data_IF_313229244160
#
_entry.id   IF_313229244160
#
_cell.length_a   1.000
_cell.length_b   1.000
_cell.length_c   1.000
_cell.angle_alpha   90.00
_cell.angle_beta   90.00
_cell.angle_gamma   90.00
#
_symmetry.space_group_name_H-M   'P 1'
#
loop_
_entity.id
_entity.type
_entity.pdbx_description
1 polymer ?
#
# COMPACT_ATOMS: atom_id res chain seq x y z
N UNK A 1 15.00 56.63 -3.92
CA UNK A 1 15.04 56.19 -2.38
C UNK A 1 13.98 55.91 -2.12
N UNK A 2 13.96 53.88 -1.97
CA UNK A 2 14.16 53.67 -1.10
C UNK A 2 12.70 53.69 0.10
N UNK A 3 12.12 53.17 0.79
CA UNK A 3 12.16 51.34 0.24
C UNK A 3 10.79 51.31 1.59
N UNK A 4 9.75 50.72 1.20
CA UNK A 4 8.76 49.66 2.02
C UNK A 4 8.70 47.92 1.38
N UNK A 5 8.39 48.06 2.72
CA UNK A 5 8.68 46.31 2.78
C UNK A 5 7.31 46.03 2.43
N UNK A 6 6.70 44.72 1.41
CA UNK A 6 5.74 44.10 1.80
C UNK A 6 6.55 42.39 2.06
N UNK A 7 5.86 41.80 3.04
CA UNK A 7 6.15 40.43 3.60
C UNK A 7 4.69 39.73 2.58
N UNK A 8 4.99 38.80 2.02
CA UNK A 8 4.21 38.06 0.92
C UNK A 8 3.98 36.90 1.86
N UNK A 9 2.56 36.51 2.40
CA UNK A 9 2.09 35.33 3.56
C UNK A 9 1.95 34.54 1.94
N UNK A 10 2.33 32.84 2.43
CA UNK A 10 1.66 31.91 1.41
C UNK A 10 0.09 31.62 2.03
N UNK A 11 -0.81 31.78 1.21
CA UNK A 11 -1.88 31.37 1.02
C UNK A 11 -2.64 30.03 1.15
N UNK A 12 -2.13 28.98 2.39
CA UNK A 12 -2.42 27.85 2.75
C UNK A 12 -3.99 27.17 2.34
N UNK A 13 -5.19 28.02 1.99
CA UNK A 13 -6.18 27.64 1.95
C UNK A 13 -7.07 27.20 0.85
N UNK A 14 -6.45 26.34 0.34
CA UNK A 14 -7.11 25.40 -0.60
C UNK A 14 -6.91 23.70 -0.45
N UNK A 15 -7.51 23.56 0.84
CA UNK A 15 -7.96 22.28 1.42
C UNK A 15 -8.87 22.49 2.50
N UNK A 16 -9.82 22.32 2.09
CA UNK A 16 -11.27 22.75 2.73
C UNK A 16 -12.26 21.67 1.63
N UNK A 17 -12.69 20.39 2.97
CA UNK A 17 -14.10 19.43 2.78
C UNK A 17 -15.09 20.14 2.46
N UNK A 18 -16.29 19.48 1.74
CA UNK A 18 -17.49 20.17 1.54
C UNK A 18 -18.29 19.70 2.57
N UNK A 19 -19.00 20.77 2.99
CA UNK A 19 -20.33 21.13 3.80
C UNK A 19 -21.56 21.62 2.92
N UNK A 20 -22.03 20.17 3.02
CA UNK A 20 -23.48 20.28 2.55
C UNK A 20 -24.54 21.31 3.31
N UNK A 21 -25.08 22.04 2.71
CA UNK A 21 -26.42 22.75 2.99
C UNK A 21 -27.13 23.20 2.00
N UNK A 22 -28.16 22.98 1.56
CA UNK A 22 -29.06 23.51 0.37
C UNK A 22 -29.86 24.62 1.35
N UNK A 23 -30.29 25.76 0.41
CA UNK A 23 -32.02 26.29 0.54
C UNK A 23 -31.98 27.09 -0.56
N UNK A 24 -33.13 27.07 -1.50
CA UNK A 24 -33.80 28.23 -2.29
C UNK A 24 -33.66 29.67 -2.16
N UNK A 25 -34.26 30.18 -3.18
CA UNK A 25 -35.04 30.97 -3.99
C UNK A 25 -34.91 32.66 -4.25
N UNK A 26 -34.97 33.31 -5.80
CA UNK A 26 -35.64 33.98 -5.80
C UNK A 26 -34.89 35.37 -5.49
N UNK A 27 -35.02 36.55 -7.24
CA UNK A 27 -34.95 37.55 -7.32
C UNK A 27 -34.56 38.12 -8.27
N UNK A 28 -35.86 38.29 -9.13
CA UNK A 28 -35.26 39.49 -10.28
C UNK A 28 -34.56 40.68 -9.90
N UNK A 29 -34.39 41.20 -11.23
CA UNK A 29 -33.64 42.80 -11.46
C UNK A 29 -32.67 43.06 -12.50
N UNK A 30 -33.32 43.33 -13.90
CA UNK A 30 -32.26 43.34 -14.90
C UNK A 30 -32.03 44.90 -15.04
N UNK A 31 -30.83 45.57 -15.23
CA UNK A 31 -30.73 46.85 -15.90
C UNK A 31 -29.65 46.94 -17.45
N UNK A 32 -30.83 46.76 -18.18
CA UNK A 32 -29.66 47.77 -19.69
C UNK A 32 -29.45 49.07 -19.50
N UNK A 33 -28.04 49.29 -19.99
CA UNK A 33 -27.80 50.58 -20.64
C UNK A 33 -27.12 50.56 -21.96
N UNK A 34 -26.95 50.55 -22.51
CA UNK A 34 -26.02 50.87 -24.38
C UNK A 34 -25.14 50.73 -24.29
N UNK A 35 -24.72 50.62 -25.41
CA UNK A 35 -23.39 50.91 -26.32
C UNK A 35 -23.27 52.00 -26.98
N UNK A 36 -21.62 52.18 -26.64
CA UNK A 36 -21.19 53.42 -27.66
C UNK A 36 -19.75 53.02 -28.03
N UNK A 37 -19.91 52.64 -28.97
CA UNK A 37 -18.60 52.82 -30.16
C UNK A 37 -17.34 53.35 -30.43
N UNK A 38 -16.12 53.24 -29.53
CA UNK A 38 -15.65 54.26 -30.74
C UNK A 38 -14.14 52.85 -30.74
N UNK A 39 -13.51 52.39 -31.77
CA UNK A 39 -12.41 51.76 -32.03
C UNK A 39 -11.28 52.88 -31.44
N UNK A 40 -10.27 52.50 -31.23
CA UNK A 40 -8.71 52.97 -31.01
C UNK A 40 -7.88 51.41 -31.31
N UNK A 41 -7.65 52.14 -32.76
CA UNK A 41 -6.37 51.12 -33.23
C UNK A 41 -4.89 51.23 -32.73
N UNK A 42 -4.11 50.63 -31.63
CA UNK A 42 -2.56 51.13 -31.20
C UNK A 42 -2.07 50.48 -32.17
N UNK A 43 -1.02 50.87 -32.55
CA UNK A 43 -0.09 50.36 -33.90
C UNK A 43 1.06 49.53 -33.13
N UNK A 44 1.08 48.07 -33.37
CA UNK A 44 2.29 47.65 -32.89
C UNK A 44 3.42 47.93 -32.89
N UNK A 45 4.34 48.64 -31.89
CA UNK A 45 6.01 48.70 -31.87
C UNK A 45 6.45 47.63 -31.95
N UNK A 46 7.36 46.62 -32.26
CA UNK A 46 8.26 45.58 -32.12
C UNK A 46 9.16 45.64 -31.05
N UNK A 47 8.92 45.07 -29.47
CA UNK A 47 9.39 45.01 -28.16
C UNK A 47 10.31 44.34 -28.89
N UNK A 48 12.36 44.75 -28.67
CA UNK A 48 13.17 43.92 -28.94
C UNK A 48 13.11 42.60 -28.01
N UNK A 49 13.28 41.72 -28.23
CA UNK A 49 13.53 40.13 -27.57
C UNK A 49 14.53 40.29 -27.02
N UNK A 50 14.54 40.39 -25.64
CA UNK A 50 15.25 40.19 -24.42
C UNK A 50 15.62 38.68 -24.20
N UNK A 51 16.85 38.44 -24.60
CA UNK A 51 17.26 37.60 -24.32
C UNK A 51 17.53 36.95 -22.87
N UNK A 52 16.79 35.77 -22.62
CA UNK A 52 16.91 35.43 -20.84
C UNK A 52 18.37 34.63 -20.43
N UNK A 53 18.98 35.57 -19.82
CA UNK A 53 19.68 35.32 -18.87
C UNK A 53 19.61 33.96 -18.63
N UNK A 54 20.52 33.05 -18.44
CA UNK A 54 20.12 31.61 -17.45
C UNK A 54 19.85 31.85 -16.31
N UNK A 55 18.73 31.52 -15.60
CA UNK A 55 18.76 32.01 -14.02
C UNK A 55 19.81 31.38 -13.58
N UNK A 56 20.74 31.61 -12.57
CA UNK A 56 21.45 30.56 -11.58
C UNK A 56 20.51 29.36 -10.82
N UNK A 57 21.20 28.58 -11.54
CA UNK A 57 20.56 27.06 -10.69
C UNK A 57 20.47 26.99 -8.68
N UNK A 58 19.11 27.08 -8.23
CA UNK A 58 19.57 27.78 -6.91
C UNK A 58 18.79 26.25 -6.18
N UNK A 59 20.10 25.53 -5.75
CA UNK A 59 19.81 24.61 -4.30
C UNK A 59 18.45 24.93 -3.74
N UNK A 60 17.87 25.60 -3.57
CA UNK A 60 16.64 25.15 -2.48
C UNK A 60 15.52 24.76 -3.44
N UNK A 61 15.22 24.15 -5.06
CA UNK A 61 14.45 24.37 -5.65
C UNK A 61 15.03 22.35 -5.71
N UNK A 62 16.21 22.38 -5.62
CA UNK A 62 17.20 20.84 -5.97
C UNK A 62 16.54 19.95 -4.85
N UNK A 63 16.81 20.37 -3.80
CA UNK A 63 16.46 19.71 -2.27
C UNK A 63 14.60 19.43 -2.18
N UNK A 64 13.59 20.68 -2.42
CA UNK A 64 12.43 20.43 -2.38
C UNK A 64 11.87 19.39 -3.65
N UNK A 65 13.00 19.35 -5.29
CA UNK A 65 12.42 18.65 -5.78
C UNK A 65 12.64 17.24 -5.50
N UNK A 66 14.04 17.22 -4.94
CA UNK A 66 14.28 15.30 -4.52
C UNK A 66 13.13 14.89 -3.35
N UNK A 67 13.23 15.69 -2.28
CA UNK A 67 11.85 15.68 -1.14
C UNK A 67 10.47 15.13 -1.98
N UNK A 68 9.81 16.26 -3.13
CA UNK A 68 9.14 15.82 -3.69
C UNK A 68 8.38 14.26 -4.42
N UNK A 69 10.02 13.90 -4.70
CA UNK A 69 10.41 12.69 -5.69
C UNK A 69 10.16 11.62 -4.69
N UNK A 70 11.12 11.46 -3.51
CA UNK A 70 10.67 10.85 -2.66
C UNK A 70 9.22 10.64 -1.55
N UNK A 71 8.60 11.38 -1.65
CA UNK A 71 7.02 11.63 -1.28
C UNK A 71 6.42 10.49 -1.99
N UNK A 72 6.40 10.93 -3.25
CA UNK A 72 6.03 10.43 -4.55
C UNK A 72 6.59 8.91 -4.84
N UNK A 73 7.34 8.63 -4.49
CA UNK A 73 7.70 7.64 -4.44
C UNK A 73 6.87 6.49 -3.22
N UNK A 74 7.17 6.81 -2.22
CA UNK A 74 6.34 6.27 -0.69
C UNK A 74 4.94 6.20 -1.28
N UNK A 75 4.63 6.59 -2.07
CA UNK A 75 2.78 7.07 -2.08
C UNK A 75 2.55 6.17 -3.50
N UNK A 76 3.95 6.14 -3.95
CA UNK A 76 3.85 4.83 -4.94
C UNK A 76 3.60 3.70 -4.61
N UNK A 77 4.43 3.16 -3.85
CA UNK A 77 4.43 1.67 -3.14
C UNK A 77 3.56 1.71 -2.35
N UNK A 78 2.35 2.46 -1.84
CA UNK A 78 1.20 1.79 -1.23
C UNK A 78 1.90 1.74 0.05
N UNK A 79 2.02 2.75 1.02
CA UNK A 79 2.32 2.93 2.64
C UNK A 79 2.25 1.52 3.29
N UNK A 80 0.95 1.24 2.81
CA UNK A 80 0.16 0.38 3.90
C UNK A 80 0.79 -1.25 3.76
N UNK A 81 1.24 -1.38 2.30
CA UNK A 81 1.24 -2.59 1.88
C UNK A 81 2.91 -3.14 2.37
N UNK A 82 3.47 -2.04 2.46
CA UNK A 82 5.33 -1.85 3.04
C UNK A 82 4.89 -1.99 4.25
N UNK A 83 4.03 -1.50 5.06
CA UNK A 83 4.16 -1.59 6.37
C UNK A 83 4.24 -3.26 6.87
N UNK A 84 3.05 -3.94 6.22
CA UNK A 84 2.81 -5.23 6.03
C UNK A 84 3.85 -6.09 6.00
N UNK A 85 4.94 -5.85 5.13
CA UNK A 85 5.58 -6.52 4.74
C UNK A 85 6.96 -6.56 5.53
N UNK A 86 7.35 -5.35 6.08
CA UNK A 86 8.36 -5.04 7.04
C UNK A 86 8.16 -5.98 8.35
N UNK A 87 6.65 -5.90 8.56
CA UNK A 87 6.63 -6.74 9.98
C UNK A 87 6.74 -8.45 9.88
N UNK A 88 5.79 -8.96 7.95
CA UNK A 88 6.06 -9.98 7.96
C UNK A 88 7.83 -10.75 7.91
N UNK A 89 8.31 -10.13 7.98
CA UNK A 89 10.15 -9.99 7.63
C UNK A 89 10.56 -9.77 8.72
N UNK A 90 9.98 -9.33 9.80
CA UNK A 90 10.66 -8.74 11.22
C UNK A 90 10.27 -9.87 12.33
N UNK A 91 9.09 -10.58 11.67
CA UNK A 91 8.29 -12.14 12.30
C UNK A 91 8.85 -13.17 12.16
N UNK A 92 8.77 -13.59 10.64
CA UNK A 92 9.40 -14.41 10.51
C UNK A 92 10.95 -14.71 10.38
N UNK A 93 12.18 -13.27 10.40
CA UNK A 93 13.05 -13.43 11.31
C UNK A 93 13.21 -13.74 12.56
N UNK A 94 12.14 -13.53 13.12
CA UNK A 94 12.25 -13.80 14.84
C UNK A 94 11.83 -15.34 15.02
N UNK A 95 10.89 -15.78 13.88
CA UNK A 95 10.89 -17.17 14.10
C UNK A 95 12.08 -18.32 13.83
N UNK A 96 12.89 -17.28 13.34
CA UNK A 96 14.08 -18.52 12.96
C UNK A 96 15.38 -18.43 14.11
N UNK A 97 14.89 -17.75 15.12
CA UNK A 97 15.75 -17.27 16.33
C UNK A 97 15.26 -18.42 17.32
N UNK A 98 16.73 -19.03 17.94
CA UNK A 98 16.20 -20.15 18.84
C UNK A 98 17.28 -19.65 20.52
N UNK A 99 17.99 -19.10 20.36
CA UNK A 99 18.79 -18.05 21.31
C UNK A 99 18.63 -16.86 21.44
N UNK A 100 18.98 -16.35 22.69
CA UNK A 100 19.37 -14.43 22.45
C UNK A 100 20.32 -14.50 21.97
N UNK A 101 21.66 -14.86 21.68
CA UNK A 101 22.37 -14.52 20.94
C UNK A 101 22.59 -14.60 19.57
N UNK A 102 21.60 -15.00 18.84
CA UNK A 102 21.03 -15.04 17.52
C UNK A 102 21.14 -13.79 16.81
N UNK A 103 20.38 -12.82 18.16
CA UNK A 103 19.95 -11.45 17.49
C UNK A 103 21.39 -10.50 17.94
N UNK A 104 22.20 -10.81 16.89
CA UNK A 104 23.07 -10.05 16.27
C UNK A 104 23.77 -8.85 15.38
N UNK A 105 24.62 -8.41 15.03
CA UNK A 105 24.37 -7.49 14.08
C UNK A 105 24.40 -8.39 12.48
N UNK A 106 24.28 -9.22 12.40
CA UNK A 106 24.51 -10.24 11.22
C UNK A 106 22.41 -10.30 11.43
N UNK A 107 22.21 -10.69 12.45
CA UNK A 107 20.42 -10.89 12.65
C UNK A 107 19.60 -9.83 11.72
N UNK A 108 20.43 -8.42 12.08
CA UNK A 108 19.62 -7.07 11.86
C UNK A 108 20.44 -6.50 10.29
N UNK A 109 21.63 -7.07 10.21
CA UNK A 109 22.13 -7.43 8.21
C UNK A 109 20.90 -8.75 7.31
N UNK A 110 20.71 -9.61 8.06
CA UNK A 110 19.64 -10.41 7.43
C UNK A 110 18.14 -9.46 6.99
N UNK A 111 17.83 -9.30 7.99
CA UNK A 111 16.54 -7.87 8.07
C UNK A 111 16.57 -7.38 6.51
N UNK A 112 17.93 -6.35 6.93
CA UNK A 112 18.12 -5.14 5.71
C UNK A 112 18.07 -6.38 4.82
N UNK A 113 19.05 -7.62 4.10
CA UNK A 113 19.56 -8.06 3.31
C UNK A 113 17.88 -8.63 2.79
N UNK A 114 16.76 -8.93 3.29
CA UNK A 114 15.07 -9.19 2.93
C UNK A 114 14.90 -7.86 2.34
N UNK A 115 14.73 -6.67 2.96
CA UNK A 115 14.00 -5.83 2.87
C UNK A 115 14.19 -5.11 1.94
N UNK A 116 15.61 -4.98 1.59
CA UNK A 116 16.01 -3.80 0.06
C UNK A 116 15.50 -4.38 -1.04
N UNK A 117 15.59 -6.25 -1.26
CA UNK A 117 15.03 -6.32 -2.90
C UNK A 117 14.08 -6.80 -2.86
N UNK A 118 13.51 -6.66 -1.87
CA UNK A 118 11.94 -6.86 -1.51
C UNK A 118 10.84 -5.91 -1.81
N UNK A 119 11.44 -4.70 -1.36
CA UNK A 119 11.25 -3.25 -1.30
C UNK A 119 11.24 -2.60 -2.98
N UNK A 120 12.34 -2.94 -3.34
CA UNK A 120 12.55 -2.90 -5.02
C UNK A 120 11.50 -3.59 -5.75
N UNK A 121 11.20 -4.64 -5.63
CA UNK A 121 10.17 -5.48 -6.65
C UNK A 121 8.63 -5.20 -6.07
N UNK A 122 8.23 -4.51 -4.74
CA UNK A 122 7.26 -3.86 -4.64
C UNK A 122 7.17 -2.61 -5.27
N UNK A 123 8.32 -2.04 -5.57
CA UNK A 123 7.94 -0.43 -6.48
C UNK A 123 7.57 -0.78 -7.38
N UNK A 124 8.08 -2.26 -7.81
CA UNK A 124 7.91 -2.68 -9.42
C UNK A 124 6.29 -3.33 -9.68
N UNK A 125 5.97 -3.94 -8.59
CA UNK A 125 4.53 -4.86 -8.21
C UNK A 125 3.56 -3.54 -8.12
N UNK A 126 4.03 -2.52 -7.61
CA UNK A 126 2.61 -1.73 -7.18
C UNK A 126 2.60 -0.67 -8.68
N UNK A 127 3.96 -0.45 -9.23
CA UNK A 127 3.84 0.32 -10.32
C UNK A 127 3.60 -0.16 -11.79
N UNK A 128 3.50 -1.51 -11.75
CA UNK A 128 2.99 -2.60 -12.84
C UNK A 128 1.82 -2.31 -12.99
N UNK A 129 0.65 -2.20 -11.39
CA UNK A 129 -0.69 -2.58 -11.19
C UNK A 129 -0.68 -1.07 -11.30
N UNK A 130 -0.40 0.54 -10.83
CA UNK A 130 -0.70 1.50 -11.64
C UNK A 130 -1.13 1.89 -13.28
N UNK A 131 0.13 1.77 -13.89
CA UNK A 131 0.27 1.64 -15.17
C UNK A 131 -0.39 0.84 -15.92
N UNK A 132 -1.20 -0.51 -15.48
CA UNK A 132 -1.76 -0.72 -16.01
C UNK A 132 -3.34 -0.38 -15.71
N UNK A 133 -3.23 -0.22 -14.83
CA UNK A 133 -4.97 0.28 -13.91
C UNK A 133 -5.36 2.14 -13.88
N UNK A 134 -4.18 2.50 -14.60
CA UNK A 134 -4.14 4.49 -14.92
C UNK A 134 -5.94 4.78 -15.05
N UNK A 135 -6.59 4.37 -15.55
CA UNK A 135 -8.15 4.92 -15.81
C UNK A 135 -8.95 4.31 -14.76
N UNK A 136 -8.45 3.14 -14.71
CA UNK A 136 -9.29 2.88 -13.12
C UNK A 136 -9.33 3.21 -11.90
N UNK A 137 -7.56 3.94 -11.70
CA UNK A 137 -7.24 4.23 -10.54
C UNK A 137 -7.41 6.12 -10.52
N UNK A 138 -7.70 6.57 -11.72
CA UNK A 138 -8.33 7.81 -11.75
C UNK A 138 -9.48 7.75 -10.68
N UNK A 139 -10.78 6.67 -11.08
CA UNK A 139 -12.28 6.31 -10.29
C UNK A 139 -11.46 6.07 -8.84
N UNK A 140 -10.61 5.22 -8.34
CA UNK A 140 -11.02 4.90 -7.32
C UNK A 140 -9.81 5.36 -6.11
N UNK A 141 -8.77 5.73 -6.61
CA UNK A 141 -7.70 6.56 -5.97
C UNK A 141 -6.93 7.12 -7.21
N UNK A 142 -7.73 8.55 -6.75
CA UNK A 142 -7.41 9.39 -7.89
C UNK A 142 -5.72 10.06 -7.58
N UNK A 143 -5.28 9.86 -6.00
CA UNK A 143 -4.58 10.83 -4.80
C UNK A 143 -2.98 9.67 -5.47
N UNK A 144 -3.27 8.46 -6.38
CA UNK A 144 -2.24 7.93 -6.33
C UNK A 144 -1.19 8.66 -7.38
N UNK A 145 0.36 8.82 -7.48
CA UNK A 145 1.07 9.41 -8.50
C UNK A 145 0.98 8.86 -9.64
N UNK A 146 0.19 8.23 -10.03
CA UNK A 146 -0.03 8.24 -11.99
C UNK A 146 -1.29 8.97 -12.24
N UNK A 147 -2.21 8.48 -11.55
CA UNK A 147 -3.80 9.00 -11.73
C UNK A 147 -3.80 10.34 -11.01
N UNK A 148 -3.03 11.03 -10.08
CA UNK A 148 -2.86 12.24 -9.62
C UNK A 148 -1.83 13.33 -10.62
N UNK A 149 -0.85 12.71 -11.69
CA UNK A 149 -0.13 13.19 -12.45
C UNK A 149 1.57 13.60 -11.60
N UNK A 150 1.30 13.50 -10.42
CA UNK A 150 2.75 13.70 -9.88
C UNK A 150 3.63 12.77 -10.11
N UNK A 151 3.64 11.54 -10.88
CA UNK A 151 4.41 10.72 -11.88
C UNK A 151 3.93 10.61 -13.56
N UNK A 152 4.75 11.58 -14.76
CA UNK A 152 4.62 11.27 -15.56
C UNK A 152 4.42 9.72 -16.11
N UNK A 153 3.92 9.06 -16.89
CA UNK A 153 3.49 8.11 -17.14
C UNK A 153 5.03 7.11 -17.66
N UNK A 154 5.73 7.91 -18.27
CA UNK A 154 7.34 7.37 -18.61
C UNK A 154 7.85 7.62 -17.39
N UNK A 155 8.03 8.65 -16.33
CA UNK A 155 8.58 8.15 -14.56
C UNK A 155 8.17 6.86 -14.49
N UNK A 156 6.83 6.55 -14.06
CA UNK A 156 6.39 5.25 -13.79
C UNK A 156 7.08 4.07 -14.24
N UNK A 157 6.95 3.88 -15.58
CA UNK A 157 7.92 2.84 -16.59
C UNK A 157 8.98 2.90 -16.13
N UNK A 158 9.77 3.96 -15.99
CA UNK A 158 11.40 4.05 -15.73
C UNK A 158 11.56 3.54 -14.23
N UNK A 159 11.18 3.86 -13.38
CA UNK A 159 10.55 3.75 -12.05
C UNK A 159 9.76 2.17 -11.51
N UNK A 160 9.50 1.55 -12.27
CA UNK A 160 8.97 0.50 -12.08
C UNK A 160 10.10 -0.98 -12.73
N UNK A 161 10.72 -0.48 -14.38
CA UNK A 161 11.39 -1.65 -14.71
C UNK A 161 12.99 -1.35 -14.08
N UNK A 162 13.28 -0.28 -13.52
CA UNK A 162 14.15 0.00 -12.92
C UNK A 162 14.35 -0.62 -11.55
N UNK A 163 13.12 -0.43 -10.83
CA UNK A 163 12.58 -1.11 -9.52
C UNK A 163 12.96 -2.90 -9.58
N UNK A 164 12.77 -3.07 -10.96
CA UNK A 164 12.60 -4.33 -10.98
C UNK A 164 14.46 -5.48 -11.01
N UNK A 165 15.03 -5.26 -12.36
CA UNK A 165 16.42 -4.83 -12.71
C UNK A 165 16.69 -5.27 -10.87
N UNK A 166 17.32 -3.55 -9.83
CA UNK A 166 17.51 -3.85 -8.46
C UNK A 166 17.25 -5.18 -8.08
N UNK A 167 16.15 -4.84 -7.86
CA UNK A 167 15.49 -6.09 -7.03
C UNK A 167 15.92 -7.19 -7.06
N UNK A 168 16.16 -7.70 -8.48
CA UNK A 168 16.31 -9.27 -9.00
C UNK A 168 18.19 -9.17 -9.12
N UNK A 169 18.84 -8.24 -9.23
CA UNK A 169 20.61 -7.82 -8.71
C UNK A 169 20.68 -7.86 -7.39
N UNK A 170 20.10 -6.90 -6.77
CA UNK A 170 20.69 -7.10 -4.94
C UNK A 170 20.48 -8.38 -4.62
N UNK A 171 19.34 -9.05 -4.69
CA UNK A 171 18.73 -10.40 -4.38
C UNK A 171 20.12 -11.85 -4.94
N UNK A 172 20.32 -11.35 -6.06
CA UNK A 172 21.37 -12.25 -6.69
C UNK A 172 22.88 -11.87 -6.15
N UNK A 173 23.95 -10.58 -5.59
CA UNK A 173 24.44 -10.31 -5.22
C UNK A 173 24.55 -10.43 -3.69
N UNK A 174 23.04 -11.13 -2.73
CA UNK A 174 23.18 -11.45 -1.85
C UNK A 174 23.34 -13.26 -1.46
N UNK A 175 23.03 -13.71 -2.75
CA UNK A 175 23.23 -15.29 -2.63
C UNK A 175 22.79 -15.97 -2.01
N UNK A 176 21.18 -15.75 -1.52
CA UNK A 176 20.16 -16.12 -0.68
C UNK A 176 19.63 -17.25 -1.80
N UNK A 177 19.35 -18.41 -2.24
CA UNK A 177 18.75 -19.16 -2.71
C UNK A 177 16.99 -18.89 -2.19
N UNK A 178 16.55 -19.04 -0.95
CA UNK A 178 15.33 -19.38 -0.26
C UNK A 178 14.75 -17.55 -0.39
N UNK A 179 15.67 -16.40 -0.54
CA UNK A 179 15.03 -15.22 -0.83
C UNK A 179 15.21 -15.17 -2.37
N UNK A 180 15.85 -15.36 -2.88
CA UNK A 180 15.93 -15.24 -4.48
C UNK A 180 14.11 -15.83 -5.39
N UNK A 181 14.06 -16.96 -4.80
CA UNK A 181 13.33 -17.78 -5.21
C UNK A 181 11.85 -17.07 -4.91
N UNK A 182 11.57 -16.77 -3.48
CA UNK A 182 10.62 -16.01 -2.74
C UNK A 182 10.42 -14.61 -3.40
N UNK A 183 11.40 -13.83 -4.27
CA UNK A 183 11.58 -12.95 -4.51
C UNK A 183 10.80 -13.06 -6.62
N UNK A 184 11.40 -14.28 -6.97
CA UNK A 184 10.93 -14.51 -8.46
C UNK A 184 9.61 -15.01 -8.28
N UNK A 185 9.37 -15.82 -7.81
CA UNK A 185 7.41 -15.97 -7.62
C UNK A 185 6.95 -14.90 -7.31
N UNK A 186 7.19 -14.06 -6.45
CA UNK A 186 6.51 -13.18 -5.72
C UNK A 186 6.24 -12.10 -7.34
N UNK A 187 7.27 -11.65 -8.31
CA UNK A 187 7.34 -11.02 -9.82
C UNK A 187 6.43 -11.56 -10.15
N UNK A 188 6.69 -12.74 -10.35
CA UNK A 188 6.05 -13.33 -11.52
C UNK A 188 4.15 -13.88 -11.42
N UNK A 189 3.44 -13.78 -10.03
CA UNK A 189 2.34 -14.32 -9.94
C UNK A 189 2.13 -12.36 -9.80
N UNK A 190 2.78 -11.87 -9.18
CA UNK A 190 1.93 -10.24 -9.03
C UNK A 190 1.87 -9.46 -10.75
N UNK A 191 3.11 -9.97 -11.95
CA UNK A 191 2.58 -9.70 -13.09
C UNK A 191 2.13 -10.11 -13.98
N UNK A 192 1.75 -11.54 -13.86
CA UNK A 192 0.54 -12.24 -14.05
C UNK A 192 -0.87 -11.39 -13.68
N UNK A 193 -0.55 -11.23 -12.35
CA UNK A 193 -1.85 -10.41 -11.77
C UNK A 193 -2.39 -9.31 -12.23
N UNK A 194 -1.49 -8.27 -12.77
CA UNK A 194 -1.32 -6.70 -13.22
C UNK A 194 -1.50 -6.61 -15.11
N UNK A 195 -0.54 -7.42 -15.54
CA UNK A 195 -0.21 -6.93 -16.72
C UNK A 195 -1.93 -7.33 -17.92
N UNK A 196 -1.97 -6.74 -18.82
CA UNK A 196 -3.06 -7.01 -19.79
C UNK A 196 -2.34 -7.81 -21.21
N UNK A 197 -2.18 -9.16 -21.05
CA UNK A 197 -1.87 -10.32 -22.17
C UNK A 197 -2.91 -11.56 -22.13
N UNK A 198 -2.41 -12.01 -23.17
CA UNK A 198 -2.92 -13.45 -23.20
C UNK A 198 -2.66 -14.82 -21.62
N UNK A 199 -3.59 -15.09 -21.38
CA UNK A 199 -3.43 -15.53 -20.33
C UNK A 199 -3.07 -14.83 -18.84
N UNK A 200 -2.61 -13.51 -18.80
CA UNK A 200 -1.99 -13.17 -17.84
C UNK A 200 -3.50 -12.15 -17.20
N UNK A 201 -3.53 -10.91 -16.36
CA UNK A 201 -4.39 -9.82 -15.96
C UNK A 201 -5.60 -10.80 -15.13
N UNK A 202 -4.65 -11.79 -14.36
CA UNK A 202 -5.36 -12.59 -13.22
C UNK A 202 -6.71 -12.07 -12.29
N UNK A 203 -6.25 -10.54 -12.05
CA UNK A 203 -7.18 -9.69 -11.43
C UNK A 203 -8.61 -10.10 -12.03
N UNK A 204 -8.59 -9.84 -12.92
CA UNK A 204 -10.23 -10.03 -13.32
C UNK A 204 -10.91 -11.24 -13.13
N UNK A 205 -10.20 -12.73 -12.59
CA UNK A 205 -11.06 -13.41 -11.48
C UNK A 205 -11.33 -13.84 -10.54
N UNK A 206 -11.93 -13.43 -9.56
CA UNK A 206 -12.07 -13.32 -8.05
C UNK A 206 -11.35 -14.07 -7.09
N UNK A 207 -11.31 -15.60 -8.12
CA UNK A 207 -10.57 -16.78 -7.45
C UNK A 207 -9.02 -16.46 -7.56
N UNK A 208 -8.69 -16.14 -8.70
CA UNK A 208 -7.38 -16.19 -9.24
C UNK A 208 -6.64 -14.55 -8.39
N UNK A 209 -7.23 -13.70 -8.17
CA UNK A 209 -7.36 -12.54 -7.57
C UNK A 209 -6.86 -12.92 -6.23
N UNK A 210 -7.44 -13.91 -5.29
CA UNK A 210 -7.64 -14.32 -4.01
C UNK A 210 -6.34 -15.34 -3.88
N UNK A 211 -6.24 -16.13 -4.88
CA UNK A 211 -4.60 -17.26 -4.65
C UNK A 211 -3.84 -16.69 -4.84
N UNK A 212 -3.71 -15.16 -5.60
CA UNK A 212 -2.62 -14.45 -5.39
C UNK A 212 -2.15 -14.03 -4.51
N UNK A 213 -2.75 -13.20 -3.68
CA UNK A 213 -2.67 -12.56 -2.30
C UNK A 213 -2.58 -13.48 -1.16
N UNK A 214 -3.59 -14.89 -1.32
CA UNK A 214 -3.41 -16.09 -0.60
C UNK A 214 -2.22 -16.41 -0.03
N UNK A 215 -1.40 -16.68 -1.72
CA UNK A 215 0.00 -17.37 -2.47
C UNK A 215 1.37 -16.48 -1.35
N UNK A 216 1.23 -15.05 -1.86
CA UNK A 216 1.75 -14.26 -1.51
C UNK A 216 2.11 -14.24 -0.23
N UNK A 217 1.09 -13.97 0.59
CA UNK A 217 1.34 -13.92 1.82
C UNK A 217 1.02 -14.43 2.73
N UNK A 218 0.58 -15.62 2.29
CA UNK A 218 0.84 -17.29 3.78
C UNK A 218 2.04 -18.02 3.22
N UNK A 219 1.89 -18.09 1.90
CA UNK A 219 3.59 -18.67 1.70
C UNK A 219 4.89 -17.91 1.22
N UNK A 220 4.56 -17.20 0.31
CA UNK A 220 6.30 -17.30 -0.89
C UNK A 220 7.03 -15.79 0.70
N UNK A 221 6.13 -14.86 1.40
CA UNK A 221 6.94 -13.96 2.70
C UNK A 221 7.27 -14.90 3.68
N UNK A 222 6.75 -15.51 4.58
CA UNK A 222 6.68 -16.34 5.83
C UNK A 222 7.46 -17.11 5.53
N UNK A 223 7.96 -18.21 4.11
CA UNK A 223 8.68 -18.97 4.19
C UNK A 223 10.00 -18.49 3.48
N UNK A 224 10.39 -17.65 2.82
CA UNK A 224 11.56 -17.13 1.63
C UNK A 224 12.16 -16.24 3.27
N UNK A 225 11.35 -15.24 3.80
CA UNK A 225 12.06 -14.83 5.11
C UNK A 225 12.78 -15.89 6.28
N UNK A 226 11.87 -16.83 6.25
CA UNK A 226 11.88 -17.81 7.51
C UNK A 226 13.34 -18.14 7.16
N UNK A 227 13.03 -19.11 5.70
CA UNK A 227 14.75 -19.92 5.64
C UNK A 227 15.86 -19.66 4.98
N UNK A 228 15.81 -17.79 4.49
CA UNK A 228 16.98 -16.79 4.50
C UNK A 228 17.15 -16.73 5.63
N UNK A 229 16.56 -16.57 7.04
CA UNK A 229 17.36 -15.78 8.14
C UNK A 229 17.95 -17.30 8.94
N UNK A 230 16.81 -18.09 8.84
CA UNK A 230 17.82 -19.56 9.38
C UNK A 230 18.57 -20.59 9.14
N UNK A 231 18.48 -20.35 7.67
CA UNK A 231 20.02 -21.44 6.85
C UNK A 231 20.69 -20.29 6.26
N UNK A 232 20.26 -19.20 5.72
CA UNK A 232 21.30 -18.33 4.64
C UNK A 232 22.27 -17.32 6.06
N UNK A 233 21.51 -16.67 6.88
CA UNK A 233 21.91 -15.87 7.69
C UNK A 233 22.58 -16.20 8.91
N UNK A 234 21.60 -17.38 10.03
CA UNK A 234 22.22 -17.77 10.87
C UNK A 234 23.24 -19.12 10.44
N UNK A 235 23.11 -20.02 9.40
CA UNK A 235 23.27 -21.05 9.14
C UNK A 235 23.12 -22.22 10.01
N UNK A 236 21.81 -22.70 9.89
CA UNK A 236 20.93 -23.46 11.20
C UNK A 236 19.90 -24.32 9.79
N UNK A 237 20.11 -25.56 10.54
CA UNK A 237 19.41 -26.60 10.52
C UNK A 237 18.09 -25.89 9.37
N UNK A 238 17.45 -26.01 8.30
CA UNK A 238 16.39 -25.46 7.51
C UNK A 238 14.98 -26.64 8.47
N UNK A 239 14.46 -27.02 9.47
CA UNK A 239 13.67 -27.39 10.13
C UNK A 239 12.73 -26.54 10.11
N UNK A 240 11.14 -27.05 10.01
CA UNK A 240 10.33 -26.47 10.04
C UNK A 240 9.41 -26.22 11.38
N UNK A 241 9.42 -25.13 12.54
CA UNK A 241 8.92 -25.01 13.76
C UNK A 241 7.61 -25.06 13.64
N UNK A 242 7.10 -25.79 14.66
CA UNK A 242 5.91 -25.18 15.28
C UNK A 242 5.32 -23.76 14.56
N UNK A 243 5.51 -22.74 15.73
CA UNK A 243 5.68 -21.92 15.42
C UNK A 243 5.22 -21.03 14.12
N UNK A 244 6.28 -21.50 12.81
CA UNK A 244 5.70 -21.71 11.65
C UNK A 244 4.92 -21.84 11.11
N UNK A 245 4.27 -23.28 11.26
CA UNK A 245 3.33 -23.72 11.25
C UNK A 245 2.03 -22.82 11.73
N UNK A 246 1.82 -22.45 12.57
CA UNK A 246 1.20 -21.28 13.44
C UNK A 246 0.73 -19.89 12.43
N UNK A 247 1.75 -19.66 12.05
CA UNK A 247 1.77 -18.32 11.27
C UNK A 247 0.80 -18.44 9.84
N UNK A 248 1.43 -19.43 9.13
CA UNK A 248 0.79 -20.15 8.37
C UNK A 248 -0.15 -20.40 8.03
N UNK A 249 -0.72 -20.57 9.31
CA UNK A 249 -2.28 -21.17 9.49
C UNK A 249 -2.79 -19.89 9.98
N UNK A 250 -2.37 -18.61 10.53
CA UNK A 250 -3.12 -17.52 10.80
C UNK A 250 -2.98 -16.42 9.52
N UNK A 251 -1.77 -16.74 8.75
CA UNK A 251 -1.77 -16.18 7.93
C UNK A 251 -2.96 -16.45 6.54
N UNK A 252 -2.82 -17.50 6.27
CA UNK A 252 -3.81 -18.37 5.82
C UNK A 252 -5.90 -18.14 5.74
N UNK A 253 -6.10 -17.77 6.95
CA UNK A 253 -7.37 -16.97 7.38
C UNK A 253 -6.96 -15.51 7.00
N UNK A 254 -6.42 -14.81 7.18
CA UNK A 254 -5.95 -13.26 7.43
C UNK A 254 -5.95 -12.68 5.72
N UNK A 255 -4.81 -13.59 5.24
CA UNK A 255 -4.46 -13.05 3.50
C UNK A 255 -5.82 -13.32 2.55
N UNK A 256 -7.25 -14.34 3.12
CA UNK A 256 -8.39 -15.10 2.49
C UNK A 256 -9.28 -13.55 3.17
N UNK A 257 -9.44 -13.35 3.94
CA UNK A 257 -10.01 -11.79 4.50
C UNK A 257 -9.36 -10.78 3.89
N UNK A 258 -8.06 -10.35 3.98
CA UNK A 258 -7.87 -9.22 2.99
C UNK A 258 -7.93 -9.35 1.17
N UNK A 259 -7.84 -10.37 0.91
CA UNK A 259 -8.26 -10.50 -0.50
C UNK A 259 -9.38 -10.36 -0.78
N UNK A 260 -10.15 -10.34 0.19
CA UNK A 260 -11.82 -10.00 0.05
C UNK A 260 -12.23 -8.77 -0.12
N UNK A 261 -11.39 -8.17 1.44
CA UNK A 261 -11.57 -6.98 1.64
C UNK A 261 -11.25 -5.92 0.61
N UNK A 262 -9.99 -5.97 -0.03
CA UNK A 262 -9.32 -4.53 -1.14
C UNK A 262 -10.17 -4.40 -1.97
N UNK A 263 -11.44 -5.14 -2.80
CA UNK A 263 -12.19 -5.12 -3.56
C UNK A 263 -13.51 -4.45 -3.01
N UNK A 264 -13.97 -4.20 -1.99
CA UNK A 264 -14.73 -3.60 -1.32
C UNK A 264 -14.87 -1.93 -1.56
N UNK A 265 -13.52 -1.15 -0.90
CA UNK A 265 -13.30 0.54 -1.67
C UNK A 265 -12.99 0.51 -2.99
N UNK A 266 -13.15 -0.77 -4.20
CA UNK A 266 -12.58 -0.58 -5.17
C UNK A 266 -14.19 -1.06 -6.36
N UNK A 267 -14.97 -0.64 -5.90
CA UNK A 267 -16.38 -1.20 -5.98
C UNK A 267 -16.76 -0.88 -7.31
N UNK A 268 -16.65 0.54 -7.14
CA UNK A 268 -16.81 1.80 -8.05
C UNK A 268 -16.79 1.32 -9.89
N UNK A 269 -14.98 1.83 -9.62
CA UNK A 269 -13.69 1.66 -10.66
C UNK A 269 -14.31 -0.24 -11.17
N UNK A 270 -14.33 -1.09 -10.48
CA UNK A 270 -14.27 -2.16 -11.09
C UNK A 270 -15.85 -2.53 -11.63
N UNK A 271 -16.60 -2.24 -11.47
CA UNK A 271 -17.89 -2.30 -11.91
C UNK A 271 -17.57 -1.22 -13.21
N UNK A 272 -17.08 0.05 -13.35
CA UNK A 272 -17.18 1.09 -14.37
C UNK A 272 -16.37 0.33 -15.80
N UNK A 273 -15.27 -0.71 -15.18
CA UNK A 273 -14.50 -1.52 -16.13
C UNK A 273 -15.11 -3.00 -16.68
N UNK A 274 -16.20 -3.37 -15.80
CA UNK A 274 -16.24 -4.59 -16.32
C UNK A 274 -15.61 -5.83 -15.34
N UNK A 275 -14.97 -5.46 -14.23
CA UNK A 275 -14.54 -6.30 -12.99
C UNK A 275 -15.14 -7.16 -11.78
N UNK A 276 -15.37 -8.63 -12.66
CA UNK A 276 -16.48 -8.66 -11.62
C UNK A 276 -16.26 -9.96 -10.06
N UNK A 277 -15.51 -8.29 -9.09
CA UNK A 277 -14.90 -8.86 -8.18
C UNK A 277 -16.59 -9.61 -7.16
N UNK A 278 -15.78 -10.28 -6.16
CA UNK A 278 -16.89 -10.83 -5.13
C UNK A 278 -17.75 -9.73 -4.47
N UNK A 279 -17.47 -8.39 -4.00
CA UNK A 279 -17.84 -7.63 -3.78
C UNK A 279 -19.03 -6.84 -4.78
N UNK A 280 -18.53 -6.82 -6.49
CA UNK A 280 -19.66 -6.85 -7.15
C UNK A 280 -20.94 -7.84 -7.30
N UNK A 281 -20.24 -8.96 -7.21
CA UNK A 281 -21.22 -10.09 -7.23
C UNK A 281 -22.18 -10.31 -5.91
N UNK A 282 -21.72 -10.30 -5.18
CA UNK A 282 -22.92 -10.76 -3.97
C UNK A 282 -23.12 -9.35 -2.88
N UNK A 283 -22.58 -8.25 -3.82
CA UNK A 283 -22.86 -7.59 -2.88
C UNK A 283 -21.73 -6.74 -1.51
N UNK A 284 -21.93 -5.69 -1.46
CA UNK A 284 -20.98 -4.62 -0.44
C UNK A 284 -20.71 -5.08 0.75
N UNK A 285 -21.79 -5.12 1.41
CA UNK A 285 -22.37 -5.36 2.81
C UNK A 285 -22.21 -7.22 3.30
N UNK A 286 -22.56 -8.14 2.28
CA UNK A 286 -22.89 -9.18 2.27
C UNK A 286 -21.34 -9.55 2.60
N UNK A 287 -20.04 -9.05 1.31
CA UNK A 287 -18.77 -9.60 1.58
C UNK A 287 -18.15 -8.74 2.45
N UNK A 288 -18.20 -7.09 2.80
CA UNK A 288 -17.50 -7.01 4.37
C UNK A 288 -17.92 -8.10 5.75
N UNK A 289 -19.01 -8.10 6.01
CA UNK A 289 -19.36 -9.40 7.42
C UNK A 289 -18.93 -10.44 6.76
N UNK A 290 -18.56 -11.02 5.40
CA UNK A 290 -17.93 -12.28 5.52
C UNK A 290 -16.47 -12.04 5.68
N UNK A 291 -15.98 -11.12 5.33
CA UNK A 291 -14.28 -10.41 5.97
C UNK A 291 -14.13 -10.44 6.83
N UNK A 292 -14.97 -9.63 7.63
CA UNK A 292 -15.07 -9.20 9.36
C UNK A 292 -15.21 -11.00 9.96
N UNK A 293 -15.94 -11.94 9.74
CA UNK A 293 -15.86 -13.08 10.12
C UNK A 293 -14.99 -14.05 9.72
N UNK A 294 -13.80 -13.96 8.56
CA UNK A 294 -12.72 -14.73 8.58
C UNK A 294 -11.59 -14.20 9.32
N UNK A 295 -11.83 -12.88 9.39
CA UNK A 295 -10.62 -11.84 10.31
C UNK A 295 -10.80 -12.51 11.90
N UNK A 296 -11.95 -12.49 12.33
CA UNK A 296 -12.64 -13.16 13.59
C UNK A 296 -11.98 -14.73 13.95
N UNK A 297 -12.28 -15.51 12.46
CA UNK A 297 -12.28 -16.72 12.94
C UNK A 297 -10.16 -16.92 12.70
N UNK A 298 -9.52 -15.90 12.22
CA UNK A 298 -8.41 -15.81 12.28
C UNK A 298 -7.49 -15.73 13.49
N UNK A 299 -8.11 -14.48 14.18
CA UNK A 299 -8.10 -13.97 15.73
C UNK A 299 -8.27 -15.87 16.77
N UNK A 300 -9.32 -16.08 16.79
CA UNK A 300 -10.03 -17.30 17.63
C UNK A 300 -8.90 -18.32 17.31
N UNK A 301 -8.34 -18.60 15.96
CA UNK A 301 -7.43 -19.74 15.79
C UNK A 301 -6.12 -19.66 17.23
N UNK A 302 -6.09 -18.44 16.86
CA UNK A 302 -4.74 -17.63 18.00
C UNK A 302 -5.06 -17.57 19.25
N UNK A 303 -6.22 -16.98 19.44
CA UNK A 303 -6.33 -17.29 20.68
C UNK A 303 -6.53 -18.57 21.50
N UNK A 304 -7.24 -19.56 20.92
CA UNK A 304 -7.07 -21.32 20.83
C UNK A 304 -5.37 -21.99 21.18
N UNK A 305 -4.63 -21.30 20.41
CA UNK A 305 -3.47 -21.44 20.53
C UNK A 305 -2.85 -21.02 21.57
N UNK A 306 -2.79 -19.55 21.53
CA UNK A 306 -2.44 -19.10 23.45
C UNK A 306 -2.34 -20.19 23.80
N UNK A 307 -3.76 -20.36 24.34
CA UNK A 307 -4.36 -20.78 25.20
C UNK A 307 -3.70 -22.00 25.96
N UNK A 308 -3.35 -22.97 24.43
CA UNK A 308 -2.92 -24.26 24.90
C UNK A 308 -1.59 -24.26 25.09
N UNK A 309 -0.78 -23.25 25.03
CA UNK A 309 0.40 -23.02 25.55
C UNK A 309 0.70 -23.79 27.22
N UNK A 310 1.44 -24.24 27.57
CA UNK A 310 1.97 -24.26 28.93
C UNK A 310 2.76 -23.19 29.47
N UNK A 311 3.09 -22.36 28.84
CA UNK A 311 3.37 -20.97 29.35
C UNK A 311 3.05 -19.86 29.58
N UNK A 312 1.92 -19.39 30.99
CA UNK A 312 1.73 -18.68 31.35
C UNK A 312 1.69 -17.36 30.44
N UNK A 313 2.84 -16.90 30.23
CA UNK A 313 3.48 -15.16 29.83
C UNK A 313 2.48 -15.62 27.85
N UNK A 314 3.26 -16.65 27.36
CA UNK A 314 2.32 -16.69 26.20
C UNK A 314 0.52 -16.72 25.87
N UNK A 315 -0.01 -17.76 27.27
CA UNK A 315 -1.36 -17.63 27.45
C UNK A 315 -2.10 -16.31 27.23
N UNK A 316 -1.00 -15.12 28.12
CA UNK A 316 -1.47 -13.75 28.16
C UNK A 316 -1.42 -13.04 26.52
N UNK A 317 -0.05 -13.10 26.58
CA UNK A 317 0.71 -12.13 25.11
C UNK A 317 -0.35 -12.86 24.03
N UNK A 318 -0.23 -14.29 23.46
CA UNK A 318 -0.77 -14.86 22.42
C UNK A 318 -2.47 -15.09 22.63
N UNK A 319 -3.04 -15.88 23.55
CA UNK A 319 -4.16 -15.81 23.89
C UNK A 319 -4.91 -14.26 24.15
N UNK A 320 -4.58 -13.69 25.22
CA UNK A 320 -5.66 -12.33 25.37
C UNK A 320 -5.23 -10.90 24.72
N UNK A 321 -3.86 -11.26 23.95
CA UNK A 321 -3.77 -10.11 23.27
C UNK A 321 -4.47 -10.20 21.85
N UNK A 322 -4.88 -11.73 21.25
CA UNK A 322 -5.49 -11.60 20.57
C UNK A 322 -7.32 -11.74 20.31
N UNK A 323 -7.96 -12.06 21.63
CA UNK A 323 -8.74 -11.39 21.61
C UNK A 323 -9.21 -9.84 21.82
N UNK A 324 -8.04 -9.64 22.33
CA UNK A 324 -8.28 -7.79 22.34
C UNK A 324 -8.39 -7.44 21.09
N UNK A 325 -7.16 -8.04 19.83
CA UNK A 325 -7.48 -7.42 18.42
C UNK A 325 -8.62 -7.61 17.66
N UNK A 326 -9.53 -8.95 18.14
CA UNK A 326 -10.57 -9.24 17.55
C UNK A 326 -11.55 -8.60 17.98
N UNK A 327 -11.64 -8.47 19.70
CA UNK A 327 -12.69 -7.56 20.02
C UNK A 327 -12.65 -6.20 19.44
N UNK A 328 -11.37 -5.51 19.24
CA UNK A 328 -11.31 -4.13 18.89
C UNK A 328 -11.77 -4.20 17.07
N UNK A 329 -11.54 -5.51 16.44
CA UNK A 329 -12.26 -5.16 15.09
C UNK A 329 -13.13 -5.45 14.95
N UNK A 330 -13.85 -6.39 15.83
CA UNK A 330 -15.57 -6.08 15.66
C UNK A 330 -16.26 -5.07 15.82
N UNK A 331 -15.68 -4.43 17.10
CA UNK A 331 -16.67 -3.49 17.94
C UNK A 331 -16.61 -2.14 16.58
N UNK A 332 -14.84 -1.98 15.75
CA UNK A 332 -15.19 -0.92 15.21
C UNK A 332 -15.77 -1.05 13.44
N UNK A 333 -15.80 -2.68 13.46
CA UNK A 333 -16.93 -2.73 12.41
C UNK A 333 -18.38 -2.73 12.26
N UNK A 334 -18.97 -2.42 13.31
CA UNK A 334 -20.49 -2.29 13.84
C UNK A 334 -20.30 -0.68 13.62
N UNK A 335 -19.27 0.22 13.15
CA UNK A 335 -19.76 1.70 13.21
C UNK A 335 -18.93 2.32 11.38
N UNK A 336 -19.03 0.87 10.92
CA UNK A 336 -18.17 1.39 9.47
C UNK A 336 -19.66 1.45 8.55
N UNK A 337 -19.71 2.74 8.03
CA UNK A 337 -20.79 3.24 6.94
C UNK A 337 -20.48 2.33 5.41
N UNK A 338 -20.80 1.77 4.94
CA UNK A 338 -20.39 1.41 3.92
C UNK A 338 -20.92 2.40 2.70
N UNK A 339 -21.50 3.14 2.94
CA UNK A 339 -21.77 4.36 1.74
C UNK A 339 -20.82 5.17 1.86
N UNK A 340 -20.15 5.33 3.05
CA UNK A 340 -18.87 6.74 2.92
C UNK A 340 -17.86 5.72 2.46
N UNK A 341 -16.96 6.01 1.32
CA UNK A 341 -15.56 5.86 0.73
C UNK A 341 -14.19 6.21 2.07
N UNK A 342 -14.82 6.77 2.95
CA UNK A 342 -13.47 7.50 3.47
C UNK A 342 -13.71 6.78 5.01
N UNK A 343 -14.81 5.91 5.64
CA UNK A 343 -14.94 4.60 6.26
C UNK A 343 -14.76 3.88 5.89
N UNK A 344 -14.60 3.00 4.39
CA UNK A 344 -14.24 1.93 4.34
C UNK A 344 -12.57 1.86 4.26
N UNK A 345 -12.32 2.79 3.69
CA UNK A 345 -10.85 3.18 3.85
C UNK A 345 -10.25 3.04 4.98
N UNK A 346 -10.84 3.69 6.07
CA UNK A 346 -10.12 4.28 7.48
C UNK A 346 -10.44 2.25 8.53
N UNK A 347 -11.24 1.54 7.98
CA UNK A 347 -11.62 0.23 8.38
C UNK A 347 -10.12 -0.88 7.38
N UNK A 348 -9.94 -0.37 6.91
CA UNK A 348 -9.34 -1.13 5.99
C UNK A 348 -7.94 -0.85 6.40
N UNK A 349 -7.57 0.63 6.15
CA UNK A 349 -6.08 0.84 7.02
C UNK A 349 -6.34 0.47 8.64
N UNK A 350 -7.04 -0.03 9.26
CA UNK A 350 -7.35 -0.64 10.65
C UNK A 350 -6.88 -2.27 10.25
N UNK A 351 -7.59 -2.48 9.53
CA UNK A 351 -7.36 -4.35 9.34
C UNK A 351 -5.83 -4.47 8.68
N UNK A 352 -5.30 -3.72 8.26
CA UNK A 352 -3.77 -3.56 8.17
C UNK A 352 -2.97 -3.22 9.49
N UNK A 353 -3.12 -2.39 9.80
CA UNK A 353 -3.05 -1.81 11.43
C UNK A 353 -3.08 -3.24 12.37
N UNK A 354 -4.34 -4.05 12.59
CA UNK A 354 -4.49 -4.78 13.25
C UNK A 354 -3.44 -6.26 12.96
N UNK A 355 -3.18 -6.34 11.49
CA UNK A 355 -1.95 -7.44 11.33
C UNK A 355 -0.87 -7.27 11.75
N UNK A 356 -0.70 -5.28 12.11
CA UNK A 356 0.53 -4.97 12.53
C UNK A 356 1.26 -5.36 14.09
N UNK A 357 -0.08 -5.35 14.74
CA UNK A 357 -0.29 -5.94 15.97
C UNK A 357 -0.01 -7.42 16.83
N UNK A 358 -1.01 -8.49 16.41
CA UNK A 358 -0.98 -9.60 16.24
C UNK A 358 0.45 -10.61 16.09
N UNK A 359 1.21 -9.85 14.66
CA UNK A 359 2.33 -10.75 14.41
C UNK A 359 3.31 -10.13 15.50
N UNK A 360 3.19 -9.46 16.19
CA UNK A 360 4.32 -9.05 17.09
C UNK A 360 4.41 -9.80 18.48
N UNK A 361 2.86 -10.07 18.83
CA UNK A 361 2.32 -10.78 19.74
C UNK A 361 3.20 -12.44 19.30
N UNK A 362 3.39 -13.06 18.66
CA UNK A 362 3.62 -14.50 17.78
C UNK A 362 4.78 -14.23 17.47
N UNK A 363 5.62 -13.54 17.86
CA UNK A 363 7.18 -13.65 18.00
C UNK A 363 8.10 -13.74 18.90
N UNK A 364 7.78 -13.68 20.12
CA UNK A 364 7.81 -13.97 21.90
C UNK A 364 7.73 -15.21 21.73
N UNK A 365 8.92 -15.93 21.97
CA UNK A 365 9.62 -17.39 21.92
C UNK A 365 10.16 -17.45 23.59
#
# INVERSE_FOLDING_TARGET
MQQRKIQIEYNLSRLKQPSINNELKSGEGGFIYKENDKKYIPKAIPKESFASEPRPYQPKHVVASVKHFFVTLFWFCYPYTMFGRILCTISASLLAVERLSDISPLFFIGILQILLPFTLIDLYVNGVNQLYDLEIDKINKPFLPLPSGAFSFKTGVIVTASSAILGFFTSYMIGSWPLFWGLLFFFLIWSGYSIKGPLLRWKKNPLLAAICIFSTMTFIFPLSFFYHMKTFVLKKAGVFPKPLMFSVVFMSLYSLGISLFKDIPDIEGDKAFGIESFSTRLGQKRVFWICVSIFESAFGVAFLAGLSSPFLWVKILTGLGNAILGSILWYRAKFVNLNDRASIRSYYMLIWKHLLTGIKELSLK
#
